data_IF_644438442102
#
_entry.id   IF_644438442102
#
_cell.length_a   1.000
_cell.length_b   1.000
_cell.length_c   1.000
_cell.angle_alpha   90.00
_cell.angle_beta   90.00
_cell.angle_gamma   90.00
#
_symmetry.space_group_name_H-M   'P 1'
#
loop_
_entity.id
_entity.type
_entity.pdbx_description
1 polymer ?
#
# COMPACT_ATOMS: atom_id res chain seq x y z
N UNK A 1 -4.22 -44.58 -12.96
CA UNK A 1 -2.87 -43.81 -13.32
C UNK A 1 -2.87 -43.17 -12.00
N UNK A 2 -1.51 -43.11 -10.89
CA UNK A 2 -1.83 -42.47 -9.96
C UNK A 2 -0.81 -41.68 -9.86
N UNK A 3 -1.73 -40.21 -9.65
CA UNK A 3 -1.62 -39.00 -9.50
C UNK A 3 -0.55 -38.23 -8.38
N UNK A 4 0.81 -38.63 -8.36
CA UNK A 4 1.45 -38.25 -7.42
C UNK A 4 1.52 -36.59 -7.33
N UNK A 5 0.59 -36.26 -6.14
CA UNK A 5 0.55 -35.00 -5.35
C UNK A 5 2.01 -34.53 -4.87
N UNK A 6 2.88 -33.14 -6.09
CA UNK A 6 3.76 -32.95 -5.92
C UNK A 6 3.52 -32.17 -4.77
N UNK A 7 3.40 -32.30 -2.92
CA UNK A 7 3.60 -31.22 -2.21
C UNK A 7 5.16 -30.31 -1.95
N UNK A 8 4.68 -29.44 -3.20
CA UNK A 8 5.85 -28.37 -3.17
C UNK A 8 5.52 -27.27 -2.36
N UNK A 9 6.26 -27.06 -0.78
CA UNK A 9 6.30 -26.23 -0.20
C UNK A 9 6.21 -24.98 -1.02
N UNK A 10 5.07 -24.19 -1.93
CA UNK A 10 5.24 -22.91 -2.10
C UNK A 10 5.93 -21.72 -1.04
N UNK A 11 7.22 -21.38 -1.40
CA UNK A 11 7.05 -20.21 -0.44
C UNK A 11 6.21 -19.11 -1.05
N UNK A 12 5.18 -18.28 0.12
CA UNK A 12 3.89 -17.37 -0.34
C UNK A 12 5.19 -16.68 -0.20
N UNK A 13 4.34 -15.96 -2.05
CA UNK A 13 4.60 -14.14 -1.73
C UNK A 13 4.24 -13.51 -1.20
N UNK A 14 4.78 -13.07 -0.14
CA UNK A 14 4.09 -12.54 1.31
C UNK A 14 5.49 -11.77 1.48
N UNK A 15 5.13 -10.45 1.91
CA UNK A 15 6.60 -9.65 2.56
C UNK A 15 7.42 -10.60 2.85
N UNK A 16 8.77 -10.08 3.66
CA UNK A 16 9.44 -10.66 4.47
C UNK A 16 9.17 -10.50 5.93
N UNK A 17 9.43 -11.45 6.76
CA UNK A 17 9.48 -11.17 8.04
C UNK A 17 9.36 -9.77 8.78
N UNK A 18 10.61 -9.52 8.42
CA UNK A 18 11.51 -8.13 8.78
C UNK A 18 10.39 -6.87 8.65
N UNK A 19 9.95 -6.97 7.29
CA UNK A 19 8.78 -5.59 6.67
C UNK A 19 7.94 -5.91 8.20
N UNK A 20 6.89 -6.87 8.37
CA UNK A 20 5.92 -6.74 9.17
C UNK A 20 6.56 -6.57 10.52
N UNK A 21 7.47 -6.83 11.27
CA UNK A 21 8.56 -6.45 12.25
C UNK A 21 7.80 -5.29 12.76
N UNK A 22 9.24 -4.04 11.50
CA UNK A 22 9.87 -3.09 11.44
C UNK A 22 7.56 -1.89 11.15
N UNK A 23 6.75 -2.68 10.53
CA UNK A 23 5.46 -2.38 10.29
C UNK A 23 4.61 -1.98 11.41
N UNK A 24 4.88 -3.36 12.44
CA UNK A 24 4.33 -3.37 13.70
C UNK A 24 5.20 -1.55 14.85
N UNK A 25 6.36 -1.96 14.67
CA UNK A 25 7.46 -1.34 15.15
C UNK A 25 6.57 0.64 15.25
N UNK A 26 6.76 0.31 13.58
CA UNK A 26 6.59 1.99 13.49
C UNK A 26 4.94 2.48 13.62
N UNK A 27 3.78 1.24 14.12
CA UNK A 27 2.88 1.13 14.56
C UNK A 27 1.97 1.65 12.96
N UNK A 28 2.81 0.72 11.38
CA UNK A 28 2.05 1.22 9.76
C UNK A 28 0.69 0.19 10.25
N UNK A 29 -0.21 0.43 9.02
CA UNK A 29 -1.72 -0.55 8.97
C UNK A 29 -1.49 -0.17 7.68
N UNK A 30 -1.71 -1.53 6.90
CA UNK A 30 -2.64 -1.47 5.18
C UNK A 30 -3.51 -0.73 5.44
N UNK A 31 -3.96 0.54 4.79
CA UNK A 31 -4.94 1.28 4.68
C UNK A 31 -5.77 0.37 4.19
N UNK A 32 -5.83 0.16 2.91
CA UNK A 32 -6.74 -0.47 2.20
C UNK A 32 -7.33 -1.80 2.42
N UNK A 33 -6.70 -2.41 3.01
CA UNK A 33 -6.99 -4.18 3.47
C UNK A 33 -7.34 -3.78 5.09
N UNK A 34 -7.65 -2.35 5.77
CA UNK A 34 -7.88 -2.36 7.01
C UNK A 34 -9.58 -1.79 6.40
N UNK A 35 -9.67 -1.11 5.66
CA UNK A 35 -10.45 -0.18 5.14
C UNK A 35 -12.06 -0.98 4.39
N UNK A 36 -11.67 -2.47 3.53
CA UNK A 36 -11.96 -3.07 2.62
C UNK A 36 -11.70 -4.33 2.89
N UNK A 37 -11.99 -4.44 4.22
CA UNK A 37 -11.98 -6.31 4.77
C UNK A 37 -12.15 -7.71 4.10
N UNK A 38 -13.41 -7.26 3.65
CA UNK A 38 -14.18 -8.56 2.71
C UNK A 38 -13.81 -7.98 0.85
N UNK A 39 -13.27 -6.92 0.83
CA UNK A 39 -13.25 -6.72 -1.01
C UNK A 39 -12.10 -7.58 -1.36
N UNK A 40 -12.17 -7.82 -2.93
CA UNK A 40 -10.98 -8.76 -3.61
C UNK A 40 -10.81 -7.65 -4.68
N UNK A 41 -9.77 -7.06 -4.79
CA UNK A 41 -9.39 -6.44 -5.41
C UNK A 41 -8.16 -6.21 -5.61
N UNK A 42 -7.44 -5.84 -7.01
CA UNK A 42 -6.28 -6.50 -7.74
C UNK A 42 -5.45 -4.88 -8.37
N UNK A 43 -3.94 -4.60 -8.06
CA UNK A 43 -3.49 -3.94 -8.59
C UNK A 43 -2.67 -4.35 -10.51
N UNK A 44 -2.67 -5.53 -10.26
CA UNK A 44 -1.69 -5.98 -11.20
C UNK A 44 -1.88 -7.82 -11.55
N UNK A 45 -2.00 -7.58 -12.98
CA UNK A 45 -2.42 -8.80 -13.66
C UNK A 45 -0.95 -9.30 -14.37
N UNK A 46 -1.03 -10.61 -13.86
CA UNK A 46 0.58 -11.14 -14.25
C UNK A 46 0.03 -11.81 -15.69
N UNK A 47 0.65 -11.73 -16.70
CA UNK A 47 0.63 -12.71 -17.60
C UNK A 47 1.29 -14.07 -17.99
N UNK A 48 2.23 -14.21 -17.73
CA UNK A 48 2.74 -15.33 -17.49
C UNK A 48 2.35 -16.17 -16.42
N UNK A 49 2.22 -15.80 -15.30
CA UNK A 49 1.42 -16.69 -14.52
C UNK A 49 -0.38 -16.52 -14.00
N UNK A 50 -0.73 -15.61 -15.11
CA UNK A 50 -1.94 -15.90 -15.77
C UNK A 50 -2.79 -15.56 -13.79
N UNK A 51 -2.38 -15.06 -13.36
CA UNK A 51 -2.87 -14.59 -11.87
C UNK A 51 -2.83 -13.13 -11.52
N UNK A 52 -4.17 -12.90 -10.64
CA UNK A 52 -3.99 -11.27 -10.33
C UNK A 52 -3.24 -11.11 -9.16
N UNK A 53 -2.72 -9.95 -8.65
CA UNK A 53 -1.77 -9.63 -7.59
C UNK A 53 -2.12 -8.23 -6.82
N UNK A 54 -2.14 -7.72 -5.59
CA UNK A 54 -2.62 -6.77 -5.14
C UNK A 54 -0.54 -6.00 -4.67
N UNK A 55 -0.11 -5.06 -5.91
CA UNK A 55 1.18 -4.93 -5.64
C UNK A 55 1.16 -3.34 -5.28
N UNK A 56 0.48 -2.75 -5.15
CA UNK A 56 -0.07 -1.59 -4.86
C UNK A 56 -0.91 -1.58 -3.04
N UNK A 57 0.11 -1.31 -2.51
CA UNK A 57 -0.30 -1.15 -1.09
C UNK A 57 -0.24 0.45 -0.34
N UNK A 58 -1.02 0.98 0.58
CA UNK A 58 -0.60 1.77 1.41
C UNK A 58 -0.23 1.70 2.75
N UNK A 59 0.44 2.01 3.06
CA UNK A 59 0.65 1.46 4.41
C UNK A 59 0.73 3.07 5.46
N UNK A 60 0.01 3.20 6.42
CA UNK A 60 -0.26 4.25 7.06
C UNK A 60 -0.23 4.25 8.64
N UNK A 61 0.22 5.31 9.47
CA UNK A 61 0.36 5.16 10.79
C UNK A 61 -1.42 4.64 11.01
N UNK A 62 -1.38 3.69 12.17
CA UNK A 62 -2.68 3.59 12.73
C UNK A 62 -3.64 4.61 13.25
N UNK A 63 -2.89 5.98 13.43
CA UNK A 63 -3.27 6.82 13.97
C UNK A 63 -4.19 7.78 12.97
N UNK A 64 -3.60 7.78 11.46
CA UNK A 64 -3.73 8.91 10.48
C UNK A 64 -4.81 8.16 9.55
N UNK A 65 -5.02 6.46 9.89
CA UNK A 65 -6.28 5.84 9.35
C UNK A 65 -8.03 6.31 9.61
N UNK A 66 -7.53 6.94 10.67
CA UNK A 66 -9.19 7.78 11.35
C UNK A 66 -9.96 9.27 10.32
N UNK A 67 -8.48 9.39 9.78
CA UNK A 67 -8.28 10.84 8.80
C UNK A 67 -8.76 10.51 7.35
N UNK A 68 -9.00 9.27 6.98
CA UNK A 68 -9.36 8.49 5.80
C UNK A 68 -10.41 8.74 5.58
N UNK A 69 -10.73 9.74 4.45
CA UNK A 69 -12.48 9.37 4.30
C UNK A 69 -12.46 7.82 3.36
N UNK A 70 -11.96 7.57 2.51
CA UNK A 70 -12.05 6.24 1.46
C UNK A 70 -10.68 5.76 0.48
N UNK A 71 -10.57 5.08 0.60
CA UNK A 71 -9.45 4.52 -0.24
C UNK A 71 -9.62 3.66 -1.26
N UNK A 72 -9.54 3.55 -2.51
CA UNK A 72 -10.43 3.18 -3.89
C UNK A 72 -8.64 2.46 -4.62
N UNK A 73 -8.95 1.30 -5.37
CA UNK A 73 -8.51 0.87 -6.49
C UNK A 73 -8.72 1.23 -7.84
N UNK A 74 -8.37 2.32 -8.49
CA UNK A 74 -9.59 2.83 -9.62
C UNK A 74 -8.99 2.02 -10.90
N UNK A 75 -9.86 1.68 -11.71
CA UNK A 75 -9.59 0.91 -12.89
C UNK A 75 -8.21 1.59 -14.11
N UNK A 76 -7.06 1.12 -14.12
CA UNK A 76 -6.43 1.84 -15.35
C UNK A 76 -6.13 0.83 -16.84
N UNK A 77 -6.49 1.52 -17.74
CA UNK A 77 -5.73 0.42 -19.31
C UNK A 77 -4.63 1.19 -20.01
N UNK A 78 -3.70 2.51 -19.20
CA UNK A 78 -2.89 3.11 -19.19
C UNK A 78 -1.44 2.34 -19.14
N UNK A 79 -1.55 1.74 -18.18
CA UNK A 79 -0.43 1.31 -17.13
C UNK A 79 -1.13 0.11 -16.86
N UNK A 80 0.03 -0.76 -16.82
CA UNK A 80 0.04 -2.25 -16.03
C UNK A 80 -0.34 -2.32 -15.02
N UNK A 81 -0.28 -1.14 -13.82
CA UNK A 81 -0.69 -1.29 -12.25
C UNK A 81 -2.14 -0.69 -12.39
N UNK A 82 -3.03 -0.36 -11.71
CA UNK A 82 -4.18 0.43 -11.31
C UNK A 82 -3.98 0.89 -10.13
N UNK A 83 -4.09 1.98 -10.47
CA UNK A 83 -3.92 3.32 -8.96
C UNK A 83 -4.66 2.94 -7.96
N UNK A 84 -4.05 3.57 -6.65
CA UNK A 84 -4.70 3.55 -5.29
C UNK A 84 -5.09 4.88 -5.37
N UNK A 85 -6.31 5.27 -5.21
CA UNK A 85 -6.52 6.39 -4.87
C UNK A 85 -7.01 7.05 -3.23
N UNK A 86 -6.10 7.91 -2.64
CA UNK A 86 -6.78 8.28 -1.41
C UNK A 86 -7.50 9.32 -0.97
N UNK A 87 -8.82 9.14 -0.60
CA UNK A 87 -9.22 10.18 0.10
C UNK A 87 -9.46 10.87 1.62
N UNK A 88 -8.39 11.77 1.87
CA UNK A 88 -8.23 12.32 3.30
C UNK A 88 -10.16 12.77 3.28
N UNK A 89 -10.48 12.79 4.94
CA UNK A 89 -12.03 13.67 5.13
C UNK A 89 -11.33 15.02 5.73
N UNK A 90 -12.01 16.10 5.38
CA UNK A 90 -11.77 17.61 5.17
C UNK A 90 -10.99 18.07 6.84
N UNK A 91 -9.82 17.89 6.51
CA UNK A 91 -8.72 18.52 7.81
C UNK A 91 -9.38 20.54 7.09
N UNK A 92 -9.81 21.08 7.37
CA UNK A 92 -9.14 22.28 7.72
C UNK A 92 -7.81 22.47 7.64
N UNK A 93 -7.07 22.06 6.86
CA UNK A 93 -5.23 22.60 6.87
C UNK A 93 -5.57 23.88 6.23
N UNK A 94 -5.18 24.95 7.10
CA UNK A 94 -4.45 26.22 6.77
C UNK A 94 -3.25 25.79 5.60
N UNK A 95 -3.67 25.62 4.53
CA UNK A 95 -2.47 25.93 3.40
C UNK A 95 -1.24 26.74 3.65
N UNK A 96 -0.47 26.44 5.16
CA UNK A 96 0.84 27.20 5.19
C UNK A 96 1.21 27.27 3.08
N UNK A 97 1.74 28.54 3.35
CA UNK A 97 2.43 28.43 2.25
C UNK A 97 3.84 28.19 1.99
N UNK A 98 4.03 27.26 1.21
CA UNK A 98 5.21 26.88 1.21
C UNK A 98 6.26 27.77 1.08
N UNK A 99 7.36 27.66 2.35
CA UNK A 99 8.60 28.43 2.31
C UNK A 99 9.62 27.39 2.42
N UNK A 100 10.70 27.93 1.76
CA UNK A 100 11.90 26.96 1.98
C UNK A 100 12.08 26.97 3.53
N UNK A 101 12.99 25.83 3.79
CA UNK A 101 13.15 25.70 5.70
C UNK A 101 14.24 26.68 5.14
N UNK A 102 14.47 27.55 5.96
CA UNK A 102 16.44 28.32 6.44
C UNK A 102 17.16 27.72 6.81
N UNK A 103 16.68 26.62 7.55
CA UNK A 103 17.84 25.51 7.97
C UNK A 103 18.68 24.74 7.29
N UNK A 104 18.00 24.69 6.21
CA UNK A 104 18.63 23.93 5.05
C UNK A 104 19.92 25.02 4.24
N UNK A 105 19.63 26.45 4.17
CA UNK A 105 20.41 27.06 3.98
C UNK A 105 21.54 27.58 5.16
N UNK A 106 21.64 26.97 5.82
CA UNK A 106 22.77 26.91 6.82
C UNK A 106 23.58 25.47 6.37
N UNK A 107 25.06 26.70 5.67
CA UNK A 107 25.98 25.55 5.27
C UNK A 107 27.07 25.70 6.75
N UNK A 108 27.13 24.69 7.33
CA UNK A 108 28.44 24.77 8.36
C UNK A 108 29.52 25.63 7.65
N UNK A 109 29.43 26.44 8.06
CA UNK A 109 30.79 27.25 7.67
C UNK A 109 31.66 27.03 9.15
#
# INVERSE_FOLDING_TARGET
MHVKIQNKNKKRNTLPKSFFGMAEEMDLVDAWRKLNPEVTQFTFYSNPHKSWSRLGMAWVNSDLLKDIQEIKILINTLADHNPLQITWKDRTYKKGRWTLNSQLLKEQG
#
